data_IF_457009485115
#
_entry.id   IF_457009485115
#
_cell.length_a   1.000
_cell.length_b   1.000
_cell.length_c   1.000
_cell.angle_alpha   90.00
_cell.angle_beta   90.00
_cell.angle_gamma   90.00
#
_symmetry.space_group_name_H-M   'P 1'
#
loop_
_entity.id
_entity.type
_entity.pdbx_description
1 polymer ?
#
# COMPACT_ATOMS: atom_id res chain seq x y z
N UNK A 1 -10.51 58.41 -24.15
CA UNK A 1 -12.06 57.48 -23.73
C UNK A 1 -10.83 56.31 -23.69
N UNK A 2 -10.60 55.59 -22.52
CA UNK A 2 -9.42 54.83 -21.75
C UNK A 2 -10.04 53.27 -21.09
N UNK A 3 -9.84 52.11 -22.46
CA UNK A 3 -10.35 51.18 -22.04
C UNK A 3 -9.75 49.69 -22.56
N UNK A 4 -8.86 49.95 -21.99
CA UNK A 4 -7.74 48.97 -21.56
C UNK A 4 -7.08 48.22 -20.44
N UNK A 5 -7.43 48.91 -19.44
CA UNK A 5 -7.16 48.28 -17.99
C UNK A 5 -8.41 47.24 -17.23
N UNK A 6 -8.96 46.64 -17.94
CA UNK A 6 -9.51 45.30 -17.34
C UNK A 6 -9.24 43.51 -17.74
N UNK A 7 -8.36 43.41 -18.38
CA UNK A 7 -8.19 41.88 -18.88
C UNK A 7 -6.56 41.28 -17.97
N UNK A 8 -5.74 42.06 -17.70
CA UNK A 8 -4.70 41.59 -16.87
C UNK A 8 -4.77 40.71 -15.85
N UNK A 9 -5.89 40.51 -15.09
CA UNK A 9 -5.81 39.81 -13.74
C UNK A 9 -6.47 38.35 -14.05
N UNK A 10 -7.48 38.00 -14.72
CA UNK A 10 -8.09 36.72 -15.53
C UNK A 10 -6.82 35.81 -15.55
N UNK A 11 -6.01 35.90 -16.67
CA UNK A 11 -5.04 35.47 -17.64
C UNK A 11 -3.42 34.68 -16.68
N UNK A 12 -3.63 35.21 -15.91
CA UNK A 12 -2.64 34.86 -14.52
C UNK A 12 -3.69 34.14 -13.82
N UNK A 13 -4.61 34.53 -13.14
CA UNK A 13 -5.84 33.13 -12.70
C UNK A 13 -6.06 31.89 -13.40
N UNK A 14 -6.12 32.17 -14.92
CA UNK A 14 -6.14 30.98 -15.68
C UNK A 14 -5.02 30.10 -15.72
N UNK A 15 -3.83 30.55 -15.90
CA UNK A 15 -2.55 30.18 -16.13
C UNK A 15 -2.46 29.48 -15.07
N UNK A 16 -2.78 29.84 -13.88
CA UNK A 16 -2.11 29.04 -12.79
C UNK A 16 -3.24 27.96 -12.10
N UNK A 17 -4.35 27.74 -12.94
CA UNK A 17 -5.33 26.77 -12.76
C UNK A 17 -4.91 26.08 -13.87
N UNK A 18 -4.83 25.99 -14.98
CA UNK A 18 -4.05 25.53 -15.95
C UNK A 18 -3.25 24.35 -15.15
N UNK A 19 -2.32 24.98 -14.32
CA UNK A 19 -0.78 23.94 -14.41
C UNK A 19 -1.29 22.98 -13.19
N UNK A 20 -2.41 23.78 -12.08
CA UNK A 20 -3.17 22.85 -11.02
C UNK A 20 -3.92 21.37 -11.29
N UNK A 21 -4.63 22.25 -13.07
CA UNK A 21 -5.58 21.08 -13.64
C UNK A 21 -4.36 20.15 -14.13
N UNK A 22 -3.31 20.24 -15.05
CA UNK A 22 -2.41 19.55 -15.35
C UNK A 22 -1.68 18.43 -14.41
N UNK A 23 -1.14 19.04 -13.21
CA UNK A 23 -0.82 18.38 -11.95
C UNK A 23 -1.46 17.17 -11.91
N UNK A 24 -2.93 17.83 -11.53
CA UNK A 24 -4.18 16.75 -11.03
C UNK A 24 -3.91 15.54 -11.93
N UNK A 25 -3.87 16.19 -13.36
CA UNK A 25 -4.57 14.82 -14.62
C UNK A 25 -3.12 14.28 -14.36
N UNK A 26 -1.82 14.68 -15.01
CA UNK A 26 -0.70 13.91 -14.26
C UNK A 26 -0.60 13.00 -13.27
N UNK A 27 -1.10 13.41 -11.75
CA UNK A 27 -0.99 12.28 -10.54
C UNK A 27 -2.62 11.17 -11.08
N UNK A 28 -3.62 11.73 -11.80
CA UNK A 28 -4.51 10.62 -11.90
C UNK A 28 -3.93 10.06 -12.83
N UNK A 29 -3.20 10.43 -14.28
CA UNK A 29 -2.74 9.54 -14.84
C UNK A 29 -1.62 8.11 -14.33
N UNK A 30 -0.90 8.98 -13.36
CA UNK A 30 0.09 8.11 -12.19
C UNK A 30 -0.50 6.92 -11.83
N UNK A 31 -1.70 7.20 -11.57
CA UNK A 31 -2.41 6.27 -10.23
C UNK A 31 -3.55 5.08 -11.05
N UNK A 32 -3.73 5.85 -12.56
CA UNK A 32 -4.51 4.65 -13.51
C UNK A 32 -3.23 4.14 -14.38
N UNK A 33 -1.87 4.23 -14.57
CA UNK A 33 -0.65 3.55 -14.96
C UNK A 33 -0.54 2.61 -13.80
N UNK A 34 -0.19 2.73 -12.43
CA UNK A 34 -0.19 1.88 -11.36
C UNK A 34 -0.95 0.76 -11.07
N UNK A 35 -2.36 1.26 -11.57
CA UNK A 35 -3.66 0.25 -11.63
C UNK A 35 -3.02 -1.00 -12.27
N UNK A 36 -3.33 0.19 -13.79
CA UNK A 36 -2.93 -1.08 -14.88
C UNK A 36 -1.65 -2.34 -14.91
N UNK A 37 -0.68 -1.54 -13.89
CA UNK A 37 0.40 -2.51 -13.88
C UNK A 37 -0.20 -3.96 -12.91
N UNK A 38 -0.68 -3.59 -11.75
CA UNK A 38 -1.01 -4.40 -10.75
C UNK A 38 -2.34 -5.33 -11.53
N UNK A 39 -3.01 -5.16 -12.20
CA UNK A 39 -4.03 -5.77 -12.77
C UNK A 39 -3.71 -6.61 -13.98
N UNK A 40 -2.95 -5.69 -15.06
CA UNK A 40 -2.54 -6.39 -16.25
C UNK A 40 -1.55 -7.13 -16.27
N UNK A 41 -0.25 -6.25 -16.05
CA UNK A 41 0.76 -6.71 -16.16
C UNK A 41 1.51 -8.11 -14.31
N UNK A 42 0.48 -7.91 -13.63
CA UNK A 42 0.79 -8.65 -12.27
C UNK A 42 0.13 -9.65 -12.11
N UNK A 43 -1.04 -9.70 -13.29
CA UNK A 43 -2.34 -10.61 -13.21
C UNK A 43 -2.34 -12.33 -12.19
N UNK A 44 -1.27 -12.37 -12.97
CA UNK A 44 -0.82 -14.06 -13.17
C UNK A 44 -0.38 -13.91 -11.90
N UNK A 45 1.02 -13.17 -11.33
CA UNK A 45 1.35 -13.41 -10.12
C UNK A 45 0.26 -13.34 -8.53
N UNK A 46 -0.47 -12.51 -8.96
CA UNK A 46 -1.61 -11.52 -7.75
C UNK A 46 -3.03 -12.93 -7.74
N UNK A 47 -3.07 -13.78 -9.30
CA UNK A 47 -3.71 -14.53 -8.62
C UNK A 47 -2.79 -15.75 -8.35
N UNK A 48 -2.44 -16.32 -8.72
CA UNK A 48 -1.25 -17.41 -8.54
C UNK A 48 -0.77 -17.36 -6.51
N UNK A 49 -0.90 -16.13 -6.09
CA UNK A 49 -0.40 -15.77 -4.50
C UNK A 49 -1.64 -15.54 -3.68
N UNK A 50 -3.07 -15.78 -4.70
CA UNK A 50 -4.51 -15.48 -4.12
C UNK A 50 -4.66 -17.11 -3.71
N UNK A 51 -4.63 -17.66 -5.16
CA UNK A 51 -4.13 -19.80 -4.82
C UNK A 51 -3.69 -19.98 -3.90
N UNK A 52 -2.36 -19.29 -3.60
CA UNK A 52 -1.99 -20.54 -2.71
C UNK A 52 -1.92 -19.49 -1.09
N UNK A 53 -2.63 -18.29 -0.92
CA UNK A 53 -3.35 -18.20 0.11
C UNK A 53 -4.81 -18.56 0.64
N UNK A 54 -5.72 -19.22 -0.45
CA UNK A 54 -6.93 -19.68 -0.32
C UNK A 54 -6.61 -21.55 -0.34
N UNK A 55 -5.40 -22.08 -0.56
CA UNK A 55 -4.94 -23.77 -0.26
C UNK A 55 -3.97 -23.51 0.69
N UNK A 56 -3.67 -22.62 1.46
CA UNK A 56 -2.76 -22.57 2.58
C UNK A 56 -3.29 -23.08 3.69
N UNK A 57 -2.83 -24.33 3.70
CA UNK A 57 -2.89 -24.88 5.44
C UNK A 57 -2.95 -23.76 6.44
N UNK A 58 -3.37 -23.68 7.28
CA UNK A 58 -3.40 -22.80 8.69
C UNK A 58 -2.37 -23.29 8.95
N UNK A 59 -1.00 -22.58 9.05
CA UNK A 59 0.24 -22.94 9.82
C UNK A 59 -0.35 -22.41 11.52
N UNK A 60 -0.73 -23.32 12.01
CA UNK A 60 -0.94 -23.06 13.59
C UNK A 60 1.10 -23.01 13.92
N UNK A 61 1.39 -21.96 14.50
CA UNK A 61 2.45 -21.56 15.16
C UNK A 61 2.36 -22.14 16.56
N UNK A 62 2.72 -23.55 16.90
CA UNK A 62 2.48 -23.65 18.17
C UNK A 62 3.22 -22.44 19.10
N UNK A 63 2.57 -22.21 20.08
CA UNK A 63 2.66 -21.19 21.35
C UNK A 63 3.67 -21.60 22.20
N UNK A 64 5.12 -21.94 22.24
CA UNK A 64 6.13 -23.03 23.08
C UNK A 64 5.47 -22.42 24.41
N UNK A 65 4.82 -23.60 25.37
CA UNK A 65 4.91 -23.85 26.49
C UNK A 65 5.71 -23.16 27.51
N UNK A 66 5.89 -22.33 28.56
CA UNK A 66 6.46 -21.69 29.05
C UNK A 66 7.45 -23.14 30.11
N UNK A 67 8.14 -22.89 30.58
CA UNK A 67 9.16 -23.84 31.23
C UNK A 67 9.00 -23.78 32.88
N UNK A 68 8.32 -24.82 33.61
CA UNK A 68 8.26 -24.94 34.86
C UNK A 68 9.79 -25.19 35.63
N UNK A 69 9.60 -24.13 36.63
CA UNK A 69 10.84 -24.03 37.49
C UNK A 69 10.84 -24.15 38.98
N UNK A 70 11.49 -25.13 39.75
CA UNK A 70 11.66 -25.37 41.13
C UNK A 70 11.64 -23.84 41.34
N UNK A 71 11.55 -23.71 43.00
CA UNK A 71 11.79 -22.59 43.53
C UNK A 71 13.64 -22.38 43.53
N UNK A 72 14.34 -23.35 43.22
CA UNK A 72 15.76 -23.08 42.76
C UNK A 72 16.25 -22.61 41.51
N UNK A 73 15.04 -22.23 40.77
CA UNK A 73 15.29 -21.99 39.46
C UNK A 73 15.73 -23.19 38.79
N UNK A 74 15.96 -24.20 39.25
CA UNK A 74 16.10 -25.28 38.22
C UNK A 74 14.63 -25.98 37.37
N UNK A 75 15.14 -26.64 36.27
CA UNK A 75 14.13 -26.57 35.12
C UNK A 75 13.68 -27.88 35.55
N UNK A 76 12.30 -27.87 35.65
CA UNK A 76 11.58 -29.31 35.89
C UNK A 76 10.86 -30.17 34.49
N UNK A 77 9.96 -28.97 33.74
CA UNK A 77 9.67 -29.34 32.17
C UNK A 77 10.33 -28.15 31.52
N UNK A 78 10.11 -28.29 30.03
CA UNK A 78 10.30 -27.94 28.99
C UNK A 78 9.90 -28.09 27.67
N UNK A 79 8.86 -27.51 27.07
CA UNK A 79 8.70 -27.72 25.68
C UNK A 79 10.03 -27.50 24.33
N UNK A 80 10.15 -28.42 23.92
CA UNK A 80 11.15 -28.24 22.79
C UNK A 80 10.71 -29.04 21.60
N UNK A 81 11.13 -27.63 20.28
CA UNK A 81 10.40 -28.48 19.20
C UNK A 81 11.09 -29.61 18.55
N UNK A 82 10.52 -30.81 18.25
CA UNK A 82 10.86 -31.78 17.37
C UNK A 82 11.21 -31.53 15.64
#
# INVERSE_FOLDING_TARGET
MNTTARHGGRDLFYNRLKWFTIGIGAVALLIVARLVDVQIVRADQYEALADRMLTRPIRYLPAPRGRILDRDGRVLVRDEPT
#
